data_IF_227657199641
#
_entry.id   IF_227657199641
#
_cell.length_a   1.000
_cell.length_b   1.000
_cell.length_c   1.000
_cell.angle_alpha   90.00
_cell.angle_beta   90.00
_cell.angle_gamma   90.00
#
_symmetry.space_group_name_H-M   'P 1'
#
loop_
_entity.id
_entity.type
_entity.pdbx_description
1 polymer ?
#
# COMPACT_ATOMS: atom_id res chain seq x y z
N UNK A 1 4.74 -28.18 4.96
CA UNK A 1 3.02 -28.61 4.69
C UNK A 1 3.03 -29.37 3.96
N UNK A 2 2.31 -30.55 3.90
CA UNK A 2 2.04 -31.24 2.79
C UNK A 2 0.45 -30.88 2.23
N UNK A 3 0.18 -31.63 1.43
CA UNK A 3 -1.31 -30.96 0.56
C UNK A 3 -2.36 -31.10 1.32
N UNK A 4 -2.38 -32.34 1.94
CA UNK A 4 -3.88 -32.35 3.41
C UNK A 4 -3.69 -31.73 4.41
N UNK A 5 -2.25 -31.25 4.98
CA UNK A 5 -2.43 -30.04 6.08
C UNK A 5 -2.80 -28.83 5.91
N UNK A 6 -1.99 -28.54 4.97
CA UNK A 6 -2.25 -27.23 3.81
C UNK A 6 -3.78 -26.69 4.02
N UNK A 7 -4.21 -27.47 2.57
CA UNK A 7 -5.89 -27.62 2.60
C UNK A 7 -6.90 -27.84 4.04
N UNK A 8 -6.36 -28.27 5.16
CA UNK A 8 -7.43 -28.48 6.64
C UNK A 8 -6.63 -27.29 7.24
N UNK A 9 -5.67 -26.65 6.98
CA UNK A 9 -5.15 -24.99 7.77
C UNK A 9 -6.24 -24.18 6.83
N UNK A 10 -6.06 -23.90 5.37
CA UNK A 10 -6.72 -23.06 4.70
C UNK A 10 -8.18 -23.35 5.27
N UNK A 11 -8.57 -24.39 5.05
CA UNK A 11 -10.18 -24.23 5.42
C UNK A 11 -10.60 -24.12 6.74
N UNK A 12 -9.74 -24.41 7.85
CA UNK A 12 -9.86 -23.70 9.42
C UNK A 12 -9.84 -22.25 9.32
N UNK A 13 -8.98 -21.55 8.49
CA UNK A 13 -8.52 -20.00 8.75
C UNK A 13 -9.55 -19.03 8.08
N UNK A 14 -9.73 -19.94 6.41
CA UNK A 14 -10.83 -19.13 5.59
C UNK A 14 -12.58 -19.65 6.49
N UNK A 15 -12.57 -20.52 6.62
CA UNK A 15 -14.35 -20.93 7.12
C UNK A 15 -14.80 -21.44 5.53
N UNK A 16 -16.11 -21.90 5.30
CA UNK A 16 -16.37 -22.50 4.54
C UNK A 16 -17.46 -21.35 3.39
N UNK A 17 -17.20 -20.25 3.65
CA UNK A 17 -18.05 -19.25 2.78
C UNK A 17 -17.92 -19.25 0.98
N UNK A 18 -16.94 -20.05 1.20
CA UNK A 18 -16.83 -20.59 -0.72
C UNK A 18 -16.74 -21.72 -0.81
N UNK A 19 -17.08 -22.74 0.16
CA UNK A 19 -17.52 -23.93 0.01
C UNK A 19 -16.26 -24.89 0.70
N UNK A 20 -15.90 -25.80 0.31
CA UNK A 20 -14.37 -26.53 0.67
C UNK A 20 -13.68 -26.55 -0.14
N UNK A 21 -12.37 -26.51 0.05
CA UNK A 21 -10.83 -26.57 -0.91
C UNK A 21 -10.58 -27.91 -0.88
N UNK A 22 -10.69 -28.76 -2.42
CA UNK A 22 -10.27 -30.01 -2.59
C UNK A 22 -9.15 -30.08 -3.61
N UNK A 23 -8.53 -29.49 -3.50
CA UNK A 23 -7.44 -29.60 -4.14
C UNK A 23 -6.54 -28.05 -4.04
N UNK A 24 -5.24 -28.07 -3.78
CA UNK A 24 -4.06 -27.31 -4.14
C UNK A 24 -3.44 -27.26 -5.09
N UNK A 25 -3.00 -26.27 -5.63
CA UNK A 25 -2.11 -26.04 -6.89
C UNK A 25 -0.27 -25.95 -6.50
N UNK A 26 0.51 -25.46 -7.17
CA UNK A 26 1.83 -25.44 -7.07
C UNK A 26 2.08 -24.67 -6.16
N UNK A 27 2.08 -24.44 -4.85
CA UNK A 27 2.74 -23.67 -4.22
C UNK A 27 4.38 -22.99 -4.02
N UNK A 28 4.32 -21.79 -4.03
CA UNK A 28 5.97 -21.08 -4.10
C UNK A 28 5.98 -20.18 -3.11
N UNK A 29 6.54 -19.92 -2.30
CA UNK A 29 6.66 -19.12 -1.58
C UNK A 29 8.37 -17.93 -1.10
N UNK A 30 7.76 -16.98 -1.25
CA UNK A 30 8.47 -15.67 -0.76
C UNK A 30 8.56 -15.06 0.05
N UNK A 31 10.12 -14.57 0.99
CA UNK A 31 9.99 -13.66 1.93
C UNK A 31 9.02 -12.04 1.41
N UNK A 32 8.18 -11.70 2.40
CA UNK A 32 7.25 -10.22 2.04
C UNK A 32 8.49 -9.36 3.07
N UNK A 33 9.17 -8.70 1.91
CA UNK A 33 9.88 -7.46 2.30
C UNK A 33 9.09 -5.96 2.74
N UNK A 34 9.68 -5.41 3.51
CA UNK A 34 8.87 -4.07 3.82
C UNK A 34 9.87 -3.15 4.14
N UNK A 35 10.07 -2.02 3.36
CA UNK A 35 11.31 -1.42 3.09
C UNK A 35 10.63 0.01 1.89
N UNK A 36 11.91 1.23 2.41
CA UNK A 36 11.52 1.98 1.60
C UNK A 36 13.08 2.48 1.12
N UNK A 37 13.40 3.05 0.17
CA UNK A 37 14.68 3.46 0.10
C UNK A 37 14.73 5.08 0.61
N UNK A 38 15.93 5.03 1.15
CA UNK A 38 16.58 6.36 2.07
C UNK A 38 16.22 7.69 1.37
N UNK A 39 16.50 7.30 -0.19
CA UNK A 39 16.48 8.46 -1.02
C UNK A 39 16.07 8.00 -2.12
N UNK A 40 14.33 8.78 -2.87
CA UNK A 40 14.12 8.91 -4.03
C UNK A 40 14.96 8.98 -4.86
N UNK A 41 16.11 9.84 -5.06
CA UNK A 41 16.86 10.43 -5.83
C UNK A 41 17.91 10.40 -5.67
N UNK A 42 18.80 10.45 -6.48
CA UNK A 42 20.32 10.55 -6.68
C UNK A 42 20.42 11.70 -7.89
N UNK A 43 22.05 11.49 -8.40
CA UNK A 43 22.83 12.36 -9.18
C UNK A 43 21.93 12.01 -10.69
N UNK A 44 20.88 12.71 -11.16
CA UNK A 44 20.16 12.58 -12.87
C UNK A 44 19.29 11.31 -12.72
N UNK A 45 18.68 10.90 -11.42
CA UNK A 45 18.40 9.50 -11.31
C UNK A 45 17.29 9.57 -10.13
N UNK A 46 15.45 8.91 -10.77
CA UNK A 46 14.63 8.90 -9.80
C UNK A 46 14.41 7.65 -8.91
N UNK A 47 14.02 7.24 -8.35
CA UNK A 47 13.62 5.54 -8.30
C UNK A 47 12.28 5.34 -7.96
N UNK A 48 11.66 4.13 -8.93
CA UNK A 48 10.38 4.10 -8.78
C UNK A 48 9.76 2.94 -8.66
N UNK A 49 8.08 2.54 -7.60
CA UNK A 49 7.98 1.13 -7.95
C UNK A 49 8.77 0.84 -6.78
N UNK A 50 8.83 -0.72 -6.67
CA UNK A 50 9.29 -1.68 -5.39
C UNK A 50 10.45 -0.80 -5.41
N UNK A 51 11.56 -0.74 -6.01
CA UNK A 51 12.77 0.05 -6.07
C UNK A 51 12.71 1.31 -5.15
N UNK A 52 11.95 1.59 -4.91
CA UNK A 52 11.25 2.88 -4.05
C UNK A 52 10.99 2.45 -2.73
N UNK A 53 9.98 1.68 -2.86
CA UNK A 53 9.24 1.21 -1.89
C UNK A 53 8.26 0.20 -1.68
N UNK A 54 9.00 -1.22 -1.03
CA UNK A 54 8.04 -2.06 -0.81
C UNK A 54 7.33 -2.02 0.31
N UNK A 55 6.05 -2.34 0.29
CA UNK A 55 4.87 -2.48 0.77
C UNK A 55 4.42 -4.02 1.31
N UNK A 56 3.56 -4.16 2.22
CA UNK A 56 2.68 -5.34 2.35
C UNK A 56 1.72 -5.40 1.86
N UNK A 57 1.81 -6.71 1.32
CA UNK A 57 0.25 -6.83 0.39
C UNK A 57 -0.88 -6.73 0.41
N UNK A 58 -1.09 -6.25 1.65
CA UNK A 58 -2.21 -5.75 2.27
C UNK A 58 -2.88 -4.50 1.81
N UNK A 59 -4.40 -4.78 1.21
CA UNK A 59 -5.07 -4.02 0.05
C UNK A 59 -4.17 -3.50 -1.14
N UNK A 60 -3.55 -4.66 -1.45
CA UNK A 60 -2.95 -4.44 -2.61
C UNK A 60 -1.99 -3.26 -3.44
N UNK A 61 -1.80 -2.42 -2.34
CA UNK A 61 -1.45 -0.82 -2.59
C UNK A 61 0.09 -0.65 -3.41
N UNK A 62 0.63 -1.85 -3.33
CA UNK A 62 2.12 -1.69 -3.83
C UNK A 62 2.00 -1.35 -5.52
N UNK A 63 1.03 -2.14 -6.52
CA UNK A 63 1.45 -1.27 -7.72
C UNK A 63 0.55 -0.20 -7.78
N UNK A 64 -0.64 -0.08 -7.02
CA UNK A 64 -1.10 1.69 -6.79
C UNK A 64 -0.16 2.45 -6.82
N UNK A 65 0.28 2.66 -5.79
CA UNK A 65 1.83 2.94 -5.43
C UNK A 65 2.59 3.40 -6.47
N UNK A 66 3.33 2.27 -7.15
CA UNK A 66 3.93 2.74 -8.38
C UNK A 66 3.52 3.63 -9.72
N UNK A 67 2.25 2.70 -9.74
CA UNK A 67 1.55 3.69 -10.25
C UNK A 67 1.73 5.14 -10.75
N UNK A 68 1.03 5.34 -9.23
CA UNK A 68 1.22 7.31 -9.35
C UNK A 68 3.01 7.98 -8.88
N UNK A 69 3.95 6.84 -8.98
CA UNK A 69 4.73 7.26 -8.85
C UNK A 69 5.57 7.74 -10.58
N UNK A 70 5.11 6.30 -11.69
CA UNK A 70 4.72 7.03 -13.12
C UNK A 70 4.18 8.15 -13.70
N UNK A 71 2.62 8.12 -13.23
CA UNK A 71 2.16 9.28 -13.04
C UNK A 71 2.68 10.68 -12.86
N UNK A 72 3.36 10.73 -11.53
CA UNK A 72 4.06 12.16 -11.32
C UNK A 72 5.32 12.22 -11.85
N UNK A 73 6.04 11.39 -12.34
CA UNK A 73 7.20 11.60 -13.25
C UNK A 73 6.95 11.94 -14.56
N UNK A 74 5.92 11.27 -15.29
CA UNK A 74 5.17 11.82 -16.43
C UNK A 74 4.88 12.71 -16.32
N UNK A 75 3.98 13.56 -15.32
CA UNK A 75 3.62 14.97 -15.67
C UNK A 75 4.66 16.30 -15.40
N UNK A 76 5.86 15.19 -14.50
CA UNK A 76 6.89 16.36 -14.56
C UNK A 76 8.15 17.00 -15.67
N UNK A 77 7.87 15.72 -16.30
CA UNK A 77 8.72 15.42 -17.78
C UNK A 77 8.11 16.42 -18.96
N UNK A 78 6.45 16.10 -18.98
CA UNK A 78 5.55 17.14 -19.98
C UNK A 78 5.96 18.89 -19.22
N UNK A 79 5.99 18.82 -18.01
CA UNK A 79 5.17 20.45 -17.82
C UNK A 79 6.94 21.15 -16.97
N UNK A 80 7.36 20.67 -16.48
CA UNK A 80 8.86 20.89 -15.42
C UNK A 80 9.07 21.73 -16.33
N UNK A 81 9.80 22.74 -15.69
CA UNK A 81 10.52 24.06 -16.47
C UNK A 81 11.80 23.95 -16.40
N UNK A 82 12.02 22.94 -15.63
CA UNK A 82 13.74 22.58 -15.03
C UNK A 82 14.18 21.33 -16.23
N UNK A 83 15.27 21.76 -16.23
CA UNK A 83 16.03 20.73 -17.05
C UNK A 83 16.01 19.31 -16.66
N UNK A 84 15.58 18.14 -17.43
CA UNK A 84 15.50 16.71 -17.32
C UNK A 84 16.50 16.30 -16.65
N UNK A 85 16.96 15.71 -15.32
CA UNK A 85 17.75 14.98 -14.37
C UNK A 85 18.67 15.96 -14.10
N UNK A 86 18.44 17.47 -13.54
CA UNK A 86 18.80 18.74 -12.17
C UNK A 86 18.32 18.35 -11.49
N UNK A 87 19.23 18.71 -10.81
CA UNK A 87 19.02 18.71 -9.06
C UNK A 87 17.41 19.58 -8.54
N UNK A 88 16.91 20.06 -9.50
CA UNK A 88 15.73 20.83 -9.19
C UNK A 88 14.77 19.88 -9.57
N UNK A 89 14.77 19.51 -10.93
CA UNK A 89 13.55 18.50 -11.08
C UNK A 89 13.96 17.36 -10.09
N UNK A 90 14.93 16.57 -10.08
CA UNK A 90 14.79 15.27 -9.41
C UNK A 90 14.45 15.65 -7.95
N UNK A 91 14.46 16.82 -7.06
CA UNK A 91 14.19 17.29 -5.91
C UNK A 91 12.43 17.60 -6.09
N UNK A 92 11.75 18.39 -6.89
CA UNK A 92 10.48 18.14 -7.43
C UNK A 92 10.00 17.36 -7.35
N UNK A 93 10.02 15.96 -7.95
CA UNK A 93 10.08 14.71 -8.15
C UNK A 93 10.06 14.20 -6.34
N UNK A 94 10.91 14.18 -5.76
CA UNK A 94 10.56 13.68 -4.54
C UNK A 94 9.77 14.31 -3.83
N UNK A 95 9.62 15.77 -3.64
CA UNK A 95 8.95 16.67 -2.72
C UNK A 95 7.50 15.80 -3.28
N UNK A 96 6.99 15.99 -4.12
CA UNK A 96 6.18 15.29 -4.69
C UNK A 96 5.36 13.81 -4.19
N UNK A 97 6.43 13.37 -3.82
CA UNK A 97 6.32 11.71 -4.13
C UNK A 97 6.64 11.28 -2.30
N UNK A 98 7.21 12.14 -1.61
CA UNK A 98 7.57 11.22 -0.26
C UNK A 98 6.29 11.17 0.65
N UNK A 99 5.14 12.29 0.42
CA UNK A 99 4.36 12.55 1.68
C UNK A 99 3.50 11.44 0.98
N UNK A 100 2.95 11.21 0.14
CA UNK A 100 2.11 10.22 -0.31
C UNK A 100 2.63 8.78 -0.30
N UNK A 101 3.61 8.49 -0.35
CA UNK A 101 4.99 6.80 0.46
C UNK A 101 4.80 6.80 1.84
N UNK A 102 4.66 8.02 2.56
CA UNK A 102 4.79 7.69 3.81
C UNK A 102 3.96 7.42 4.23
N UNK A 103 2.28 8.43 3.60
CA UNK A 103 1.15 8.34 4.42
C UNK A 103 0.29 6.84 3.79
N UNK A 104 0.89 6.05 2.51
CA UNK A 104 0.07 5.12 2.32
C UNK A 104 1.48 3.62 3.09
N UNK A 105 2.24 4.14 3.03
CA UNK A 105 3.40 2.93 3.97
C UNK A 105 2.74 3.13 5.54
N UNK A 106 3.00 4.27 5.89
CA UNK A 106 2.18 4.62 7.93
C UNK A 106 0.57 4.23 7.75
N UNK A 107 -0.35 4.30 6.74
CA UNK A 107 -1.45 3.27 7.08
C UNK A 107 -1.75 2.18 6.39
N UNK A 108 -0.70 1.74 5.78
CA UNK A 108 -0.20 -0.31 5.98
C UNK A 108 0.18 -0.30 6.72
N UNK A 109 1.04 0.15 7.32
CA UNK A 109 2.12 -0.47 9.27
C UNK A 109 0.46 -0.26 9.51
N UNK A 110 -0.15 0.61 9.72
CA UNK A 110 -0.86 1.08 11.05
C UNK A 110 -2.13 0.02 10.81
N UNK A 111 -2.92 -0.67 9.86
CA UNK A 111 -3.58 -2.44 9.21
C UNK A 111 -2.80 -3.02 9.85
N UNK A 112 -1.91 -3.53 9.81
CA UNK A 112 -0.88 -4.39 9.75
C UNK A 112 -1.06 -4.87 10.95
N UNK A 113 -0.64 -3.64 12.33
CA UNK A 113 -0.23 -3.42 13.49
C UNK A 113 -1.42 -3.58 14.16
N UNK A 114 -2.73 -3.60 13.83
CA UNK A 114 -3.95 -3.55 14.27
C UNK A 114 -4.41 -5.17 14.10
N UNK A 115 -4.36 -5.92 12.53
CA UNK A 115 -4.99 -6.30 12.52
C UNK A 115 -4.46 -7.92 12.64
N UNK A 116 -2.71 -7.49 13.06
CA UNK A 116 -2.07 -9.11 13.56
C UNK A 116 -2.07 -9.00 14.77
N UNK A 117 -3.00 -8.10 15.40
CA UNK A 117 -2.46 -7.90 17.15
C UNK A 117 -3.41 -8.77 17.94
N UNK A 118 -3.23 -10.21 18.36
CA UNK A 118 -4.01 -10.68 19.45
C UNK A 118 -5.16 -10.18 20.68
N UNK A 119 -4.34 -9.15 20.74
CA UNK A 119 -4.97 -8.33 21.93
C UNK A 119 -6.37 -7.95 22.13
N UNK A 120 -7.16 -8.40 22.79
CA UNK A 120 -8.63 -8.69 22.97
C UNK A 120 -9.10 -7.16 23.26
N UNK A 121 -8.45 -6.16 23.80
CA UNK A 121 -9.02 -4.81 23.78
C UNK A 121 -8.18 -4.10 21.99
N UNK A 122 -7.43 -4.67 21.47
CA UNK A 122 -7.42 -4.22 20.13
C UNK A 122 -8.25 -4.83 18.99
N UNK A 123 -8.71 -6.10 19.19
CA UNK A 123 -9.70 -6.74 18.97
C UNK A 123 -11.23 -6.06 18.84
N UNK A 124 -11.60 -5.94 20.19
CA UNK A 124 -12.83 -5.07 20.66
C UNK A 124 -13.07 -3.48 19.80
N UNK A 125 -11.84 -2.72 20.06
CA UNK A 125 -11.28 -1.81 19.64
C UNK A 125 -11.82 -1.38 17.65
N UNK A 126 -11.10 -2.45 17.26
CA UNK A 126 -11.32 -2.82 15.86
C UNK A 126 -12.83 -3.16 15.58
N UNK A 127 -13.14 -4.43 16.04
CA UNK A 127 -15.07 -4.37 15.92
C UNK A 127 -16.04 -3.60 15.84
N UNK A 128 -15.78 -2.22 17.04
CA UNK A 128 -16.04 -1.38 16.98
C UNK A 128 -15.88 -0.08 15.59
N UNK A 129 -14.87 -0.03 15.47
CA UNK A 129 -14.15 0.92 14.43
C UNK A 129 -14.78 0.43 13.19
N UNK A 130 -14.76 -0.91 12.93
CA UNK A 130 -15.71 -1.43 11.89
C UNK A 130 -17.25 -1.34 11.47
N UNK A 131 -17.73 -1.32 12.52
CA UNK A 131 -19.04 -0.98 12.94
C UNK A 131 -18.96 -0.06 12.52
N UNK A 132 -18.74 1.39 13.57
CA UNK A 132 -19.27 2.62 12.98
C UNK A 132 -18.75 3.33 11.69
N UNK A 133 -18.06 2.32 11.42
CA UNK A 133 -17.87 2.82 9.59
C UNK A 133 -18.61 2.00 8.60
N UNK A 134 -19.57 1.12 9.05
CA UNK A 134 -21.10 0.83 8.36
C UNK A 134 -22.17 1.54 8.80
N UNK A 135 -22.05 1.59 10.08
CA UNK A 135 -23.24 2.72 10.55
C UNK A 135 -23.03 4.44 10.17
N UNK A 136 -21.64 5.10 9.64
CA UNK A 136 -21.56 5.97 9.13
C UNK A 136 -20.49 6.50 7.79
N UNK A 137 -21.29 5.87 6.71
CA UNK A 137 -20.85 6.08 5.36
C UNK A 137 -19.51 6.94 5.52
N UNK A 138 -19.60 8.01 5.92
CA UNK A 138 -19.05 9.47 5.98
C UNK A 138 -17.55 9.04 6.38
N UNK A 139 -17.68 8.15 7.36
CA UNK A 139 -15.76 7.80 7.76
C UNK A 139 -15.30 7.01 6.82
N UNK A 140 -15.97 5.98 5.53
CA UNK A 140 -15.61 5.47 4.41
C UNK A 140 -14.75 6.15 3.81
N UNK A 141 -15.76 7.21 3.31
CA UNK A 141 -15.06 7.98 2.30
C UNK A 141 -14.24 9.10 2.16
N UNK A 142 -12.80 9.31 3.18
CA UNK A 142 -11.95 9.99 3.25
C UNK A 142 -11.05 9.16 2.97
N UNK A 143 -11.16 7.35 3.47
CA UNK A 143 -9.92 6.36 3.65
C UNK A 143 -10.24 5.92 2.35
N UNK A 144 -11.41 5.75 1.90
CA UNK A 144 -11.27 4.90 -0.04
C UNK A 144 -10.98 5.47 -0.54
N UNK A 145 -11.12 6.84 -0.63
CA UNK A 145 -10.29 7.62 -1.46
C UNK A 145 -9.03 7.80 -1.46
N UNK A 146 -8.20 7.88 -0.01
CA UNK A 146 -6.68 7.59 0.09
C UNK A 146 -6.45 6.22 -0.46
N UNK A 147 -6.95 5.51 -0.69
CA UNK A 147 -6.78 4.00 -1.10
C UNK A 147 -6.62 4.17 -2.62
N UNK A 148 -7.88 4.47 -3.04
CA UNK A 148 -8.46 4.71 -4.52
C UNK A 148 -7.13 5.41 -5.05
N UNK A 149 -6.25 6.50 -4.31
CA UNK A 149 -5.09 7.56 -4.72
C UNK A 149 -5.60 8.91 -5.64
N UNK A 150 -7.20 8.98 -5.23
CA UNK A 150 -8.49 9.99 -5.42
C UNK A 150 -7.82 11.44 -4.36
N UNK A 151 -6.57 11.12 -3.84
CA UNK A 151 -6.49 12.83 -2.93
C UNK A 151 -6.18 13.73 -3.99
N UNK A 152 -7.24 15.07 -4.02
CA UNK A 152 -6.67 15.59 -4.66
C UNK A 152 -4.82 16.43 -4.57
N UNK A 153 -4.11 16.33 -5.11
CA UNK A 153 -2.56 16.95 -4.61
C UNK A 153 -2.86 18.36 -4.52
N UNK A 154 -2.85 19.31 -3.61
CA UNK A 154 -2.88 20.62 -3.32
C UNK A 154 -2.14 21.38 -4.63
N UNK A 155 -3.17 21.64 -5.44
CA UNK A 155 -2.52 22.32 -6.05
C UNK A 155 -1.79 24.12 -4.98
N UNK A 156 -1.37 24.07 -4.41
CA UNK A 156 -0.70 25.11 -4.02
C UNK A 156 -0.34 26.11 -5.45
N UNK A 157 -0.74 27.20 -5.50
CA UNK A 157 -0.82 28.18 -6.62
C UNK A 157 0.90 29.38 -5.56
#
# INVERSE_FOLDING_TARGET
>A
LNENDFLNALQSAFGYRAGQFTKVGTRTSYPLVYGQAESLTAHRTVVIGNAAHAIHPIAGQGFNLGLRDVQVLSNLIATSKYELGSYAFTREYSLKRSSDINTVMSLTDALVRLFSNSSRVLALGRSIGLFSMDLFPALKAPLAKQLMGQVKQGTRL
#
